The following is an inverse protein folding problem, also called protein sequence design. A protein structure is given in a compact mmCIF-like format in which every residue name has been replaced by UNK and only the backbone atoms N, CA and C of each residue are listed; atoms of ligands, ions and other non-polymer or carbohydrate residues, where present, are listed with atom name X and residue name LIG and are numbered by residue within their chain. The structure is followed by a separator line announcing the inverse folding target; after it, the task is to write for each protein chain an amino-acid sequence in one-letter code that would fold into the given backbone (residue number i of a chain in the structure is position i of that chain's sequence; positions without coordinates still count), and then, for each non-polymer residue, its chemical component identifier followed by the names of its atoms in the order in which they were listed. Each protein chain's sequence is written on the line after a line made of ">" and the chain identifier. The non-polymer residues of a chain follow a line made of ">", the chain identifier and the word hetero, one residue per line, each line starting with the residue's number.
data_IF_001486853274
#
_entry.id   IF_001486853274
#
_cell.length_a   1.000
_cell.length_b   1.000
_cell.length_c   1.000
_cell.angle_alpha   90.00
_cell.angle_beta   90.00
_cell.angle_gamma   90.00
#
_symmetry.space_group_name_H-M   'P 1'
#
loop_
_entity.id
_entity.type
_entity.pdbx_description
1 polymer ?
#
# COMPACT_ATOMS: atom_id res chain seq x y z
N UNK A 1 22.53 3.89 16.31
CA UNK A 1 22.23 3.04 15.56
C UNK A 1 22.04 3.90 14.62
N UNK A 2 22.83 3.17 12.86
CA UNK A 2 21.92 4.08 11.87
C UNK A 2 20.80 3.30 11.56
N UNK A 3 19.53 4.49 11.28
CA UNK A 3 18.27 4.62 10.91
C UNK A 3 18.00 3.24 9.92
N UNK A 4 18.90 2.90 8.56
CA UNK A 4 19.42 2.26 7.78
C UNK A 4 19.09 0.44 7.72
N UNK A 5 19.78 0.10 9.37
CA UNK A 5 20.41 -1.24 9.66
C UNK A 5 19.22 -1.29 10.64
N UNK A 6 18.08 -0.68 11.01
CA UNK A 6 17.42 -1.44 11.62
C UNK A 6 16.21 -2.02 11.31
N UNK A 7 15.83 -1.77 9.81
CA UNK A 7 14.97 -2.77 9.71
C UNK A 7 15.73 -3.88 8.23
N UNK A 8 15.77 -4.96 8.43
CA UNK A 8 16.53 -6.41 8.13
C UNK A 8 15.45 -6.67 6.84
N UNK A 9 14.55 -6.90 7.02
CA UNK A 9 13.45 -7.60 5.97
C UNK A 9 12.17 -8.09 6.44
N UNK A 10 10.85 -7.69 5.09
CA UNK A 10 9.25 -8.35 5.63
C UNK A 10 9.59 -9.55 6.35
N UNK A 11 8.14 -9.64 6.97
CA UNK A 11 8.08 -11.16 7.19
C UNK A 11 6.67 -11.79 6.46
N UNK A 12 6.56 -12.65 5.36
CA UNK A 12 5.58 -12.88 4.72
C UNK A 12 5.80 -14.78 5.37
N UNK A 13 4.32 -14.18 5.75
CA UNK A 13 3.50 -15.65 5.99
C UNK A 13 2.07 -15.47 5.73
N UNK A 14 0.98 -16.54 5.93
CA UNK A 14 -0.25 -16.26 5.41
C UNK A 14 -0.96 -15.25 6.66
N UNK A 15 -0.55 -15.21 7.93
CA UNK A 15 -1.16 -14.44 9.19
C UNK A 15 -0.44 -13.01 9.00
N UNK A 16 0.96 -13.18 8.51
CA UNK A 16 0.95 -11.23 8.05
C UNK A 16 0.47 -11.03 6.97
N UNK A 17 -0.16 -11.81 6.00
CA UNK A 17 -0.75 -11.40 5.03
C UNK A 17 -2.46 -10.85 5.66
N UNK A 18 -2.85 -11.79 6.21
CA UNK A 18 -4.04 -11.32 6.68
C UNK A 18 -4.10 -10.30 7.92
N UNK A 19 -3.42 -10.06 8.46
CA UNK A 19 -2.56 -8.87 9.56
C UNK A 19 -2.94 -7.39 8.45
N UNK A 20 -2.25 -7.39 7.42
CA UNK A 20 -1.76 -6.58 6.18
C UNK A 20 -3.31 -5.97 5.69
N UNK A 21 -4.41 -7.06 5.03
CA UNK A 21 -5.62 -6.81 4.42
C UNK A 21 -6.20 -6.29 5.77
N UNK A 22 -6.53 -6.66 6.31
CA UNK A 22 -7.39 -6.71 7.60
C UNK A 22 -7.23 -5.62 8.53
N UNK A 23 -6.19 -5.26 8.69
CA UNK A 23 -5.44 -4.47 10.06
C UNK A 23 -4.35 -3.19 9.50
N UNK A 24 -4.09 -3.35 8.55
CA UNK A 24 -2.43 -2.51 7.65
C UNK A 24 -1.98 -2.76 8.82
N UNK A 25 -1.55 -3.93 9.14
CA UNK A 25 -0.55 -4.51 10.44
C UNK A 25 0.65 -4.92 9.13
N UNK A 26 1.95 -4.12 9.28
CA UNK A 26 3.36 -5.04 8.68
C UNK A 26 3.97 -5.65 9.88
N UNK A 27 4.71 -6.71 9.50
CA UNK A 27 5.66 -7.45 10.09
C UNK A 27 6.91 -7.85 9.69
N UNK A 28 7.76 -6.91 10.92
CA UNK A 28 9.52 -7.07 10.06
C UNK A 28 10.26 -7.93 10.69
N UNK A 29 11.26 -8.07 10.41
CA UNK A 29 12.61 -8.58 11.05
C UNK A 29 13.59 -7.23 11.40
N UNK A 30 13.81 -7.33 12.29
CA UNK A 30 14.58 -5.59 12.70
C UNK A 30 15.88 -6.17 13.24
N UNK A 31 16.85 -5.35 13.80
CA UNK A 31 17.69 -5.52 14.69
C UNK A 31 18.14 -6.17 16.64
N UNK A 32 18.61 -7.20 16.62
CA UNK A 32 17.95 -7.55 18.29
C UNK A 32 18.62 -6.49 19.02
N UNK A 33 19.48 -5.29 18.98
CA UNK A 33 19.85 -4.10 19.89
C UNK A 33 19.16 -3.22 19.58
N UNK A 34 18.28 -3.04 18.59
CA UNK A 34 17.24 -1.96 18.35
C UNK A 34 16.05 -1.64 19.56
N UNK A 35 15.47 -0.43 19.67
CA UNK A 35 14.39 -0.11 20.68
C UNK A 35 13.50 0.24 20.00
N UNK A 36 11.75 0.17 20.38
CA UNK A 36 10.74 0.50 19.76
C UNK A 36 10.57 1.93 18.96
N UNK A 37 10.85 2.78 20.00
CA UNK A 37 11.15 4.69 19.15
C UNK A 37 12.13 4.27 18.33
N UNK A 38 13.68 3.41 18.29
CA UNK A 38 13.95 3.47 16.77
C UNK A 38 13.33 2.97 15.28
N UNK A 39 12.38 1.66 15.45
CA UNK A 39 12.00 1.08 14.73
C UNK A 39 10.89 2.16 14.01
N UNK A 40 10.23 2.59 14.99
CA UNK A 40 9.20 3.80 14.36
C UNK A 40 9.80 4.60 13.53
N UNK A 41 10.88 5.49 14.27
CA UNK A 41 11.40 6.47 13.21
C UNK A 41 11.84 5.78 12.05
N UNK A 42 12.59 4.80 12.04
CA UNK A 42 13.14 3.80 10.79
C UNK A 42 12.12 3.63 9.70
N UNK A 43 10.73 3.26 10.17
CA UNK A 43 9.59 2.99 9.32
C UNK A 43 9.09 4.16 8.76
N UNK A 44 8.72 5.30 9.58
CA UNK A 44 8.41 6.53 9.17
C UNK A 44 9.22 7.12 8.52
N UNK A 45 10.65 7.15 8.34
CA UNK A 45 11.47 7.78 7.17
C UNK A 45 11.90 6.98 6.17
N UNK A 46 11.72 5.44 6.15
CA UNK A 46 12.17 4.64 4.68
C UNK A 46 10.92 4.61 4.07
N UNK A 47 9.93 4.55 4.49
CA UNK A 47 8.53 4.34 3.88
C UNK A 47 7.72 5.25 3.75
N UNK A 48 7.98 6.87 4.44
CA UNK A 48 7.31 7.95 4.46
C UNK A 48 5.81 7.89 4.95
N UNK A 49 5.46 6.76 6.08
CA UNK A 49 4.34 6.37 6.69
C UNK A 49 3.89 6.93 8.04
N UNK A 50 3.08 6.81 8.55
CA UNK A 50 2.52 7.20 9.72
C UNK A 50 2.11 5.81 10.86
N UNK A 51 2.90 5.91 11.57
CA UNK A 51 3.08 4.73 12.58
C UNK A 51 2.70 4.51 13.80
N UNK A 52 0.78 4.08 14.23
CA UNK A 52 0.01 4.27 15.42
C UNK A 52 0.69 3.72 16.55
N UNK A 53 1.13 2.08 16.50
CA UNK A 53 2.02 1.11 17.57
C UNK A 53 2.98 0.51 16.86
N UNK A 54 3.51 0.22 18.18
CA UNK A 54 4.63 -0.99 17.48
C UNK A 54 4.60 -2.05 18.58
N UNK A 55 4.83 -3.26 18.01
CA UNK A 55 4.82 -4.44 18.91
C UNK A 55 6.14 -5.36 18.83
N UNK A 56 6.67 -5.11 19.66
CA UNK A 56 8.21 -6.16 19.25
C UNK A 56 8.12 -7.28 20.30
N UNK A 57 8.66 -8.47 19.66
CA UNK A 57 8.93 -9.67 19.80
C UNK A 57 10.11 -10.28 19.78
N UNK A 58 10.52 -11.06 21.08
CA UNK A 58 12.13 -11.35 20.48
C UNK A 58 11.95 -13.02 20.28
N UNK A 59 12.51 -13.72 19.06
CA UNK A 59 12.52 -14.95 19.41
C UNK A 59 13.71 -15.61 19.16
N UNK A 60 13.92 -16.45 20.57
CA UNK A 60 15.09 -17.44 20.81
C UNK A 60 15.46 -18.59 19.45
N UNK A 61 16.95 -18.35 19.41
CA UNK A 61 17.56 -19.17 18.66
C UNK A 61 16.88 -21.00 19.09
N UNK A 62 16.63 -21.51 17.40
CA UNK A 62 16.48 -23.16 17.57
C UNK A 62 17.17 -23.90 17.60
N UNK A 63 17.50 -24.81 18.11
CA UNK A 63 18.78 -26.12 17.71
C UNK A 63 18.26 -26.37 16.37
N UNK A 64 19.47 -26.31 15.23
CA UNK A 64 19.28 -26.90 13.80
C UNK A 64 20.35 -27.93 13.80
N UNK A 65 20.03 -29.03 12.92
CA UNK A 65 21.18 -29.76 12.47
C UNK A 65 21.55 -29.75 10.95
N UNK A 66 22.97 -29.58 10.26
CA UNK A 66 22.97 -29.95 9.11
C UNK A 66 24.04 -31.29 8.94
N UNK A 67 23.42 -32.18 8.73
CA UNK A 67 24.55 -34.03 8.94
C UNK A 67 25.02 -33.96 9.93
N UNK A 68 26.33 -34.18 9.99
CA UNK A 68 27.15 -34.07 11.64
C UNK A 68 27.45 -32.58 12.56
N UNK A 69 27.32 -31.71 11.74
CA UNK A 69 27.57 -30.85 12.43
C UNK A 69 26.17 -30.04 12.87
N UNK A 70 26.06 -29.86 14.71
CA UNK A 70 24.76 -29.64 15.34
C UNK A 70 25.01 -28.11 15.43
N UNK A 71 24.18 -27.29 15.24
CA UNK A 71 23.93 -25.35 15.69
C UNK A 71 22.89 -25.31 15.97
N UNK A 72 23.01 -23.52 15.71
CA UNK A 72 21.36 -23.12 16.30
C UNK A 72 21.35 -22.48 14.76
N UNK A 73 20.07 -21.82 14.84
CA UNK A 73 19.24 -20.80 13.88
C UNK A 73 19.33 -19.46 14.25
N UNK A 74 19.83 -18.46 13.50
CA UNK A 74 19.83 -17.53 14.34
C UNK A 74 18.87 -16.65 15.14
N UNK A 75 18.62 -16.38 15.93
CA UNK A 75 17.85 -15.32 16.98
C UNK A 75 17.10 -14.15 15.89
N UNK A 76 16.01 -14.06 15.60
CA UNK A 76 15.51 -12.89 14.95
C UNK A 76 14.64 -11.95 16.18
N UNK A 77 14.72 -11.06 16.23
CA UNK A 77 13.73 -9.46 16.69
C UNK A 77 12.78 -9.53 15.54
N UNK A 78 11.44 -9.74 15.99
CA UNK A 78 10.06 -9.37 14.96
C UNK A 78 9.37 -7.84 15.91
N UNK A 79 9.24 -7.19 14.80
CA UNK A 79 8.79 -6.29 14.93
C UNK A 79 6.68 -6.22 14.39
N UNK A 80 6.29 -5.86 15.09
CA UNK A 80 4.77 -5.79 14.33
C UNK A 80 4.16 -4.20 14.42
N UNK A 81 4.30 -3.47 13.30
CA UNK A 81 3.80 -2.09 12.81
C UNK A 81 2.40 -2.10 12.42
N UNK A 82 2.00 -1.27 13.80
CA UNK A 82 0.60 -0.81 13.36
C UNK A 82 0.60 0.71 12.55
N UNK A 83 -0.16 0.27 11.00
CA UNK A 83 0.32 1.49 10.44
C UNK A 83 -1.75 2.65 10.43
N UNK A 84 -1.24 3.65 10.40
CA UNK A 84 -2.55 4.57 9.81
C UNK A 84 -3.14 4.21 8.48
N UNK A 85 -4.34 4.37 8.76
CA UNK A 85 -5.31 3.92 7.48
C UNK A 85 -5.31 4.28 6.12
N UNK A 86 -4.33 5.39 6.40
CA UNK A 86 -4.11 5.90 4.55
C UNK A 86 -2.81 5.63 4.14
N UNK A 87 -1.69 5.49 4.84
CA UNK A 87 -0.57 4.86 4.71
C UNK A 87 -0.15 3.24 4.25
N UNK A 88 -0.04 3.17 3.28
CA UNK A 88 0.08 1.75 2.68
C UNK A 88 1.78 1.68 2.90
N UNK A 89 2.62 0.68 2.35
CA UNK A 89 3.89 0.07 2.29
C UNK A 89 3.59 -0.72 1.17
N UNK A 90 4.52 -0.28 -0.02
CA UNK A 90 4.68 -1.07 -1.31
C UNK A 90 5.71 -2.49 -0.91
N UNK A 91 5.13 -3.89 -0.86
CA UNK A 91 6.23 -4.40 -0.36
C UNK A 91 6.36 -5.90 -1.56
N UNK A 92 5.53 -5.39 -2.80
CA UNK A 92 5.77 -6.34 -3.92
C UNK A 92 6.29 -5.43 -4.80
N UNK A 93 7.41 -6.33 -6.03
CA UNK A 93 7.84 -5.67 -7.53
C UNK A 93 6.59 -5.58 -8.14
N UNK A 94 5.65 -6.26 -7.90
CA UNK A 94 4.39 -5.60 -8.75
C UNK A 94 3.16 -5.04 -8.58
N UNK A 95 3.36 -4.77 -7.29
CA UNK A 95 2.40 -3.31 -6.86
C UNK A 95 3.54 -2.49 -6.94
N UNK A 96 4.59 -2.27 -7.05
CA UNK A 96 5.21 -1.02 -7.99
C UNK A 96 5.10 -0.69 -9.02
N UNK A 97 4.36 -1.74 -9.85
CA UNK A 97 4.28 -1.69 -11.20
C UNK A 97 2.95 -1.02 -11.08
N UNK A 98 1.58 -1.84 -10.51
CA UNK A 98 0.54 -1.07 -10.41
C UNK A 98 0.89 0.12 -10.00
N UNK A 99 1.17 0.63 -9.11
CA UNK A 99 1.63 2.17 -8.51
C UNK A 99 2.09 2.79 -9.68
N UNK A 100 2.96 2.79 -10.27
CA UNK A 100 3.27 3.46 -11.67
C UNK A 100 2.27 3.60 -12.39
N UNK A 101 1.44 2.58 -12.83
CA UNK A 101 0.12 2.56 -13.64
C UNK A 101 -1.09 3.64 -13.36
N UNK A 102 -1.51 3.09 -11.63
CA UNK A 102 -2.45 4.16 -11.37
C UNK A 102 -1.40 5.79 -11.27
N UNK A 103 -0.15 5.83 -10.45
CA UNK A 103 -0.26 7.51 -10.75
C UNK A 103 -0.41 7.74 -12.36
N UNK A 104 -0.15 6.72 -13.38
CA UNK A 104 -0.22 7.53 -14.63
C UNK A 104 -1.53 7.44 -14.79
N UNK A 105 -2.77 6.78 -14.52
CA UNK A 105 -4.07 7.45 -14.68
C UNK A 105 -4.52 8.98 -13.81
N UNK A 106 -3.63 8.75 -12.77
CA UNK A 106 -3.96 10.10 -12.11
C UNK A 106 -3.71 11.43 -12.92
N UNK A 107 -2.34 11.52 -13.28
CA UNK A 107 -2.00 12.12 -14.05
C UNK A 107 -2.76 12.73 -15.84
N UNK A 108 -3.64 11.35 -16.12
CA UNK A 108 -4.06 11.48 -16.91
C UNK A 108 -5.35 11.94 -17.06
N UNK A 109 -5.76 12.19 -15.58
CA UNK A 109 -7.41 12.34 -14.65
C UNK A 109 -6.95 14.08 -14.50
N UNK A 110 -6.13 14.36 -13.68
CA UNK A 110 -5.67 15.35 -13.51
C UNK A 110 -5.04 16.67 -15.16
N UNK A 111 -4.87 15.98 -16.07
CA UNK A 111 -4.77 16.76 -17.45
C UNK A 111 -6.16 16.85 -18.31
N UNK A 112 -6.64 15.96 -17.64
CA UNK A 112 -8.43 16.15 -18.59
C UNK A 112 -9.36 16.70 -17.60
N UNK A 113 -8.94 16.78 -16.11
CA UNK A 113 -9.74 18.34 -15.44
C UNK A 113 -8.88 19.45 -15.58
N UNK A 114 -7.96 19.81 -16.14
CA UNK A 114 -7.66 21.26 -16.57
C UNK A 114 -8.03 21.46 -17.85
N UNK A 115 -7.94 20.38 -18.95
CA UNK A 115 -8.89 20.54 -20.08
C UNK A 115 -10.45 21.10 -19.94
N UNK A 116 -11.12 20.47 -18.85
CA UNK A 116 -12.35 20.79 -18.55
C UNK A 116 -12.95 22.45 -17.82
N UNK A 117 -12.05 22.88 -17.43
CA UNK A 117 -11.42 24.26 -17.37
C UNK A 117 -11.37 25.41 -18.46
N UNK A 118 -10.87 25.09 -19.59
CA UNK A 118 -10.67 25.38 -20.58
C UNK A 118 -11.70 25.58 -21.79
N UNK A 119 -12.41 24.45 -22.12
CA UNK A 119 -13.55 23.98 -22.69
C UNK A 119 -14.56 24.63 -22.60
N UNK A 120 -15.02 25.93 -22.79
CA UNK A 120 -16.07 26.96 -22.22
C UNK A 120 -17.17 26.36 -22.89
N UNK A 121 -18.35 27.25 -21.97
CA UNK A 121 -19.72 27.37 -21.97
C UNK A 121 -21.03 26.42 -23.40
N UNK A 122 -19.99 26.92 -24.37
CA UNK A 122 -20.87 26.04 -25.35
C UNK A 122 -20.85 24.57 -25.49
N UNK A 123 -19.66 23.91 -25.01
CA UNK A 123 -20.43 22.17 -25.46
C UNK A 123 -20.95 21.72 -24.24
N UNK A 124 -20.96 22.25 -23.17
CA UNK A 124 -21.78 21.93 -21.88
C UNK A 124 -23.33 22.14 -22.41
N UNK A 125 -23.80 23.32 -23.22
CA UNK A 125 -25.17 22.95 -24.04
C UNK A 125 -25.37 21.95 -25.11
N UNK A 126 -24.21 21.77 -26.13
CA UNK A 126 -24.47 20.85 -27.18
C UNK A 126 -24.55 19.54 -26.28
N UNK A 127 -23.79 19.18 -25.25
CA UNK A 127 -23.98 18.05 -24.57
C UNK A 127 -25.24 17.65 -23.97
N UNK A 128 -25.98 18.58 -23.63
CA UNK A 128 -26.99 18.59 -22.74
C UNK A 128 -27.93 18.47 -23.85
N UNK A 129 -28.11 19.00 -25.44
CA UNK A 129 -28.93 18.77 -26.50
C UNK A 129 -29.32 17.69 -26.71
N UNK A 130 -27.34 16.89 -26.91
CA UNK A 130 -27.89 15.55 -27.57
C UNK A 130 -27.79 14.27 -26.79
N UNK A 131 -27.88 14.97 -25.08
CA UNK A 131 -28.64 13.59 -23.76
C UNK A 131 -30.24 13.57 -24.01
N UNK A 132 -30.83 14.76 -24.18
CA UNK A 132 -32.41 14.79 -24.41
C UNK A 132 -33.09 14.38 -25.32
N UNK A 133 -32.08 14.48 -26.91
CA UNK A 133 -32.22 14.35 -28.07
C UNK A 133 -32.50 12.61 -27.93
N UNK A 134 -31.88 12.16 -27.09
CA UNK A 134 -30.99 10.72 -27.26
C UNK A 134 -32.17 10.04 -26.22
N UNK A 135 -32.48 10.51 -25.06
CA UNK A 135 -33.85 10.63 -24.49
C UNK A 135 -35.04 10.18 -24.83
N UNK A 136 -34.75 11.28 -25.76
CA UNK A 136 -36.53 11.65 -26.96
C UNK A 136 -36.60 9.97 -27.52
N UNK A 137 -35.52 9.68 -28.21
CA UNK A 137 -35.23 8.43 -28.71
C UNK A 137 -35.94 6.91 -28.27
N UNK A 138 -35.19 6.92 -27.17
CA UNK A 138 -35.03 6.31 -26.49
C UNK A 138 -36.77 5.92 -25.75
N UNK A 139 -37.02 6.65 -25.26
CA UNK A 139 -38.59 7.07 -24.55
C UNK A 139 -39.46 6.86 -25.93
N UNK A 140 -39.59 7.02 -27.07
CA UNK A 140 -39.91 7.19 -27.99
C UNK A 140 -40.25 5.02 -28.98
N UNK A 141 -39.11 4.59 -28.42
CA UNK A 141 -38.68 2.97 -29.31
C UNK A 141 -39.57 2.72 -27.88
N UNK A 142 -39.68 3.06 -26.99
CA UNK A 142 -40.49 1.85 -26.04
C UNK A 142 -41.46 2.14 -25.54
N UNK A 143 -42.15 3.23 -26.45
CA UNK A 143 -43.98 3.68 -26.58
C UNK A 143 -44.53 3.17 -27.45
N UNK A 144 -43.72 2.31 -28.32
CA UNK A 144 -44.08 1.50 -29.69
C UNK A 144 -44.07 -0.06 -29.54
N UNK A 145 -43.70 -0.52 -28.25
CA UNK A 145 -43.99 -2.29 -28.21
C UNK A 145 -44.55 -2.02 -27.12
#
# INVERSE_FOLDING_TARGET
>A
MNINEVIKYPILTEKSEIARSNQNVYTFVVDRRTNKIEVKKAVEFIFDVKVDKINIINYDKKPAKLGRFSGFTNAIKKAIVYLDKDSKIVLFAEEAKEAKKEAAQEAKKEEKADELKEMSEAEKKAAEKIKKAAEAKTKAKEKAE
#
